data_IF_807423790203
#
_entry.id   IF_807423790203
#
_cell.length_a   1.000
_cell.length_b   1.000
_cell.length_c   1.000
_cell.angle_alpha   90.00
_cell.angle_beta   90.00
_cell.angle_gamma   90.00
#
_symmetry.space_group_name_H-M   'P 1'
#
loop_
_entity.id
_entity.type
_entity.pdbx_description
1 polymer ?
#
# COMPACT_ATOMS: atom_id res chain seq x y z
N UNK A 1 21.53 -0.96 13.43
CA UNK A 1 22.27 -0.86 12.00
C UNK A 1 22.37 -2.40 11.96
N UNK A 2 22.02 -3.34 11.50
CA UNK A 2 22.38 -4.51 11.26
C UNK A 2 23.39 -4.91 10.16
N UNK A 3 23.68 -4.33 9.23
CA UNK A 3 24.57 -4.19 8.31
C UNK A 3 25.87 -2.92 8.12
N UNK A 4 25.67 -2.14 9.44
CA UNK A 4 26.28 -0.77 9.46
C UNK A 4 25.95 0.48 8.26
N UNK A 5 24.88 0.01 7.71
CA UNK A 5 24.40 1.15 6.77
C UNK A 5 23.39 1.91 7.34
N UNK A 6 23.39 3.04 6.92
CA UNK A 6 22.71 4.21 7.50
C UNK A 6 21.64 5.00 6.60
N UNK A 7 20.73 4.41 6.87
CA UNK A 7 19.45 5.23 5.35
C UNK A 7 18.94 6.35 5.76
N UNK A 8 18.98 7.43 4.80
CA UNK A 8 18.75 8.67 5.36
C UNK A 8 17.52 8.90 4.31
N UNK A 9 16.39 9.43 4.46
CA UNK A 9 14.96 9.31 4.26
C UNK A 9 14.11 10.94 3.95
N UNK A 10 15.01 11.46 2.83
CA UNK A 10 14.93 13.20 2.89
C UNK A 10 13.27 13.63 2.81
N UNK A 11 12.38 12.63 2.42
CA UNK A 11 11.39 12.98 2.35
C UNK A 11 10.52 13.05 3.97
N UNK A 12 11.13 12.38 4.80
CA UNK A 12 10.75 12.39 6.43
C UNK A 12 11.66 13.67 6.86
N UNK A 13 12.02 14.48 6.06
CA UNK A 13 12.43 15.80 7.18
C UNK A 13 10.93 16.30 7.46
N UNK A 14 11.02 17.03 8.77
CA UNK A 14 10.08 17.66 9.63
C UNK A 14 9.64 18.93 9.08
N UNK A 15 10.88 19.73 8.25
CA UNK A 15 10.24 20.58 7.30
C UNK A 15 9.84 20.66 6.58
N UNK A 16 9.70 19.57 5.71
CA UNK A 16 9.64 19.35 4.28
C UNK A 16 7.77 18.61 4.68
N UNK A 17 7.71 17.97 5.69
CA UNK A 17 6.13 17.34 6.77
C UNK A 17 5.34 19.04 6.76
N UNK A 18 5.88 19.86 7.29
CA UNK A 18 5.13 20.62 7.99
C UNK A 18 4.55 21.70 6.99
N UNK A 19 5.64 21.30 5.67
CA UNK A 19 5.15 22.33 4.76
C UNK A 19 4.15 22.17 3.67
N UNK A 20 4.63 20.68 3.13
CA UNK A 20 2.97 19.71 2.81
C UNK A 20 2.14 19.62 3.45
N UNK A 21 2.31 19.41 4.81
CA UNK A 21 0.96 19.22 5.80
C UNK A 21 0.14 20.44 5.80
N UNK A 22 0.39 21.91 5.87
CA UNK A 22 -0.22 23.37 5.45
C UNK A 22 -0.94 23.27 4.24
N UNK A 23 -0.26 22.47 2.78
CA UNK A 23 -1.05 23.46 1.19
C UNK A 23 -2.19 22.76 1.01
N UNK A 24 -2.74 23.95 0.71
CA UNK A 24 -4.24 22.98 0.19
C UNK A 24 -4.50 21.91 -0.38
N UNK A 25 -5.55 20.97 -0.42
CA UNK A 25 -5.36 20.06 -1.02
C UNK A 25 -5.71 20.00 -2.64
N UNK A 26 -6.42 21.11 -3.10
CA UNK A 26 -6.45 21.43 -4.30
C UNK A 26 -4.99 21.92 -5.03
N UNK A 27 -4.35 21.57 -4.19
CA UNK A 27 -2.94 22.45 -4.93
C UNK A 27 -2.17 21.16 -5.03
N UNK A 28 -2.42 20.12 -4.05
CA UNK A 28 -1.36 18.92 -3.99
C UNK A 28 -2.17 18.02 -4.76
N UNK A 29 -3.54 17.79 -5.38
CA UNK A 29 -3.50 16.67 -6.38
C UNK A 29 -4.61 17.39 -7.57
N UNK A 30 -4.03 19.09 -8.27
CA UNK A 30 -4.50 19.40 -9.07
C UNK A 30 -4.42 18.92 -10.04
N UNK A 31 -4.24 17.93 -11.32
CA UNK A 31 -4.67 17.24 -11.93
C UNK A 31 -4.90 15.99 -11.67
N UNK A 32 -5.74 15.67 -10.66
CA UNK A 32 -6.51 14.65 -10.34
C UNK A 32 -5.29 13.57 -9.78
N UNK A 33 -3.98 13.57 -10.19
CA UNK A 33 -2.96 12.30 -9.62
C UNK A 33 -3.00 12.32 -8.91
N UNK A 34 -1.62 11.25 -8.56
CA UNK A 34 -1.14 11.26 -7.11
C UNK A 34 0.35 12.19 -6.97
N UNK A 35 0.96 12.60 -6.20
CA UNK A 35 1.70 13.37 -6.05
C UNK A 35 2.48 14.42 -7.02
N UNK A 36 0.99 15.12 -7.46
CA UNK A 36 0.84 15.95 -8.42
C UNK A 36 1.81 17.17 -8.17
N UNK A 37 1.91 17.71 -6.68
CA UNK A 37 2.49 19.20 -6.54
C UNK A 37 4.25 18.60 -6.79
N UNK A 38 4.39 17.45 -6.30
CA UNK A 38 5.65 16.83 -6.59
C UNK A 38 6.14 17.00 -8.16
N UNK A 39 5.43 16.08 -8.59
CA UNK A 39 5.29 15.69 -10.21
C UNK A 39 5.57 17.15 -10.56
N UNK A 40 5.27 18.10 -10.88
CA UNK A 40 5.07 19.24 -11.28
C UNK A 40 6.59 20.02 -10.30
N UNK A 41 7.09 20.14 -9.35
CA UNK A 41 8.12 20.80 -8.45
C UNK A 41 9.44 19.83 -9.16
N UNK A 42 9.38 19.07 -9.71
CA UNK A 42 11.10 18.22 -10.45
C UNK A 42 10.25 17.90 -11.89
N UNK A 43 9.81 18.59 -12.78
CA UNK A 43 8.68 18.52 -14.26
C UNK A 43 10.49 18.65 -14.88
N UNK A 44 11.18 19.86 -13.99
CA UNK A 44 12.68 20.40 -14.99
C UNK A 44 14.29 19.71 -14.81
N UNK A 45 13.57 18.52 -13.45
CA UNK A 45 15.01 17.69 -13.33
C UNK A 45 14.85 16.64 -13.81
N UNK A 46 13.39 15.73 -14.03
CA UNK A 46 13.53 14.19 -14.24
C UNK A 46 13.01 14.09 -15.92
N UNK A 47 13.73 13.21 -16.79
CA UNK A 47 13.05 12.84 -18.21
C UNK A 47 11.52 12.45 -18.17
N UNK A 48 10.66 13.24 -18.80
CA UNK A 48 9.01 12.83 -19.03
C UNK A 48 8.30 11.32 -18.83
N UNK A 49 9.58 10.50 -19.17
CA UNK A 49 8.60 8.99 -18.85
C UNK A 49 8.90 9.06 -17.34
N UNK A 50 10.38 9.37 -16.50
CA UNK A 50 10.17 8.91 -15.09
C UNK A 50 9.25 9.80 -14.22
N UNK A 51 9.19 11.06 -14.50
CA UNK A 51 8.12 12.04 -14.49
C UNK A 51 6.94 11.72 -14.38
N UNK A 52 6.38 10.93 -15.11
CA UNK A 52 4.57 10.22 -15.40
C UNK A 52 4.98 9.09 -14.62
N UNK A 53 5.67 8.16 -14.79
CA UNK A 53 5.57 7.02 -14.15
C UNK A 53 4.51 6.83 -13.17
N UNK A 54 3.29 5.70 -13.62
CA UNK A 54 2.56 5.47 -12.47
C UNK A 54 3.19 4.45 -11.49
N UNK A 55 2.78 4.75 -10.06
CA UNK A 55 3.57 4.13 -8.91
C UNK A 55 3.60 2.60 -9.10
N UNK A 56 4.20 2.47 -8.80
CA UNK A 56 4.28 0.85 -8.54
C UNK A 56 5.23 0.87 -7.05
N UNK A 57 4.54 -0.11 -6.15
CA UNK A 57 4.39 -0.81 -4.81
C UNK A 57 6.15 -1.63 -5.12
N UNK A 58 6.55 -1.31 -4.03
CA UNK A 58 8.28 -1.59 -4.08
C UNK A 58 7.84 -3.81 -3.11
N UNK A 59 8.73 -4.43 -4.02
CA UNK A 59 8.22 -5.79 -4.60
C UNK A 59 7.05 -6.18 -3.45
N UNK A 60 6.36 -6.04 -4.31
CA UNK A 60 4.98 -7.08 -3.57
C UNK A 60 5.40 -8.64 -4.30
N UNK A 61 6.08 -8.96 -3.69
CA UNK A 61 5.83 -10.87 -3.39
C UNK A 61 4.57 -10.82 -3.31
N UNK A 62 3.52 -10.80 -3.19
CA UNK A 62 1.74 -11.17 -2.90
C UNK A 62 1.99 -12.39 -3.00
N UNK A 63 2.03 -13.52 -2.20
CA UNK A 63 1.53 -15.13 -2.18
C UNK A 63 0.29 -15.04 -2.52
N UNK A 64 -0.04 -15.47 -3.38
CA UNK A 64 -1.65 -15.57 -3.93
C UNK A 64 -2.26 -16.52 -3.21
N UNK A 65 -1.67 -17.33 -2.70
CA UNK A 65 -2.98 -18.23 -1.45
C UNK A 65 -2.48 -17.64 -0.11
N UNK A 66 -1.78 -16.94 0.19
CA UNK A 66 -2.02 -16.06 1.63
C UNK A 66 -3.19 -14.69 1.35
N UNK A 67 -3.61 -14.34 -0.03
CA UNK A 67 -4.78 -12.84 -0.46
C UNK A 67 -6.03 -14.65 -0.49
N UNK A 68 -5.82 -15.18 -0.83
CA UNK A 68 -7.32 -16.28 -1.26
C UNK A 68 -7.91 -16.92 0.14
N UNK A 69 -6.31 -17.50 0.93
CA UNK A 69 -6.57 -17.32 2.54
C UNK A 69 -7.64 -16.53 3.76
N UNK A 70 -6.99 -15.30 3.38
CA UNK A 70 -7.30 -14.08 3.74
C UNK A 70 -8.62 -13.57 3.52
N UNK A 71 -9.06 -13.47 2.01
CA UNK A 71 -10.31 -13.68 1.67
C UNK A 71 -11.49 -14.60 1.91
N UNK A 72 -10.98 -15.95 2.30
CA UNK A 72 -11.84 -17.05 2.66
C UNK A 72 -12.11 -16.85 4.45
N UNK A 73 -10.93 -16.42 5.01
CA UNK A 73 -11.39 -16.48 6.53
C UNK A 73 -12.13 -15.38 6.93
N UNK A 74 -12.26 -14.13 6.30
CA UNK A 74 -12.66 -12.59 5.86
C UNK A 74 -14.53 -13.32 5.87
N UNK A 75 -14.86 -13.71 4.74
CA UNK A 75 -15.80 -13.88 4.31
C UNK A 75 -16.44 -15.10 5.33
N UNK A 76 -15.89 -16.18 6.04
CA UNK A 76 -16.51 -17.32 7.27
C UNK A 76 -16.41 -16.64 8.20
N UNK A 77 -15.88 -15.17 8.61
CA UNK A 77 -15.99 -14.28 10.08
C UNK A 77 -17.60 -13.68 9.78
N UNK A 78 -17.77 -13.32 8.73
CA UNK A 78 -19.21 -12.43 8.27
C UNK A 78 -20.22 -13.16 8.39
N UNK A 79 -20.42 -14.64 7.58
CA UNK A 79 -21.29 -15.71 8.11
C UNK A 79 -20.81 -15.97 9.41
N UNK A 80 -20.33 -16.16 10.47
CA UNK A 80 -20.52 -16.61 11.38
C UNK A 80 -21.19 -15.43 12.62
N UNK A 81 -20.82 -13.99 11.95
CA UNK A 81 -21.47 -12.71 12.53
C UNK A 81 -22.60 -12.89 12.44
N UNK A 82 -23.15 -13.45 11.19
CA UNK A 82 -25.04 -13.10 10.82
C UNK A 82 -25.15 -14.42 11.12
N UNK A 83 -24.96 -14.84 11.96
CA UNK A 83 -25.97 -16.32 12.69
C UNK A 83 -26.32 -16.71 11.75
N UNK A 84 -25.93 -17.34 10.60
CA UNK A 84 -25.58 -18.00 10.16
C UNK A 84 -24.91 -19.45 9.99
N UNK A 85 -24.91 -19.93 10.54
CA UNK A 85 -24.60 -21.45 10.92
C UNK A 85 -24.72 -22.67 9.81
N UNK A 86 -23.16 -22.54 9.37
CA UNK A 86 -23.29 -23.31 8.05
C UNK A 86 -22.97 -24.84 8.97
N UNK A 87 -22.97 -25.99 8.29
CA UNK A 87 -22.73 -27.14 8.95
C UNK A 87 -21.51 -27.16 8.97
N UNK A 88 -20.80 -27.68 10.04
CA UNK A 88 -19.07 -28.49 10.46
C UNK A 88 -18.44 -28.90 9.13
N UNK A 89 -17.06 -28.26 8.55
CA UNK A 89 -16.36 -28.93 7.82
C UNK A 89 -15.66 -30.14 8.65
N UNK A 90 -16.29 -31.64 7.85
CA UNK A 90 -15.48 -33.11 8.97
C UNK A 90 -14.42 -32.78 7.68
N UNK A 91 -13.14 -32.92 9.27
CA UNK A 91 -11.55 -32.44 9.06
C UNK A 91 -11.56 -34.05 8.04
N UNK A 92 -10.56 -34.25 7.36
CA UNK A 92 -10.18 -35.09 6.96
C UNK A 92 -9.14 -36.16 7.73
N UNK A 93 -9.62 -36.63 8.18
CA UNK A 93 -8.93 -37.58 8.95
C UNK A 93 -7.14 -38.22 8.54
N UNK A 94 -6.35 -37.84 8.64
CA UNK A 94 -4.90 -38.37 9.23
C UNK A 94 -5.15 -39.97 8.93
N UNK A 95 -4.66 -40.63 7.81
CA UNK A 95 -4.15 -41.86 8.20
C UNK A 95 -3.09 -42.61 8.96
N UNK A 96 -3.12 -43.68 9.73
CA UNK A 96 -1.95 -43.83 10.68
C UNK A 96 -1.32 -44.34 9.63
#
# INVERSE_FOLDING_TARGET
MASGLDVRIPFADPRLVDYTFNIPWSMKSFDGREKSLLRAAMKDLLPEKAAYRIKLPYPNLRDRAYDEDMVSNSRSDLHRAAGTSRPSPRHPTCPS
#
